data_IF_795261777019
#
_entry.id   IF_795261777019
#
_cell.length_a   1.000
_cell.length_b   1.000
_cell.length_c   1.000
_cell.angle_alpha   90.00
_cell.angle_beta   90.00
_cell.angle_gamma   90.00
#
_symmetry.space_group_name_H-M   'P 1'
#
loop_
_entity.id
_entity.type
_entity.pdbx_description
1 polymer ?
#
# COMPACT_ATOMS: atom_id res chain seq x y z
N UNK A 1 3.24 -17.69 -38.07
CA UNK A 1 4.53 -17.59 -37.98
C UNK A 1 5.23 -15.92 -37.82
N UNK A 2 5.23 -15.50 -39.04
CA UNK A 2 5.63 -13.79 -39.26
C UNK A 2 4.93 -12.80 -38.08
N UNK A 3 3.51 -13.05 -37.67
CA UNK A 3 2.68 -12.04 -36.40
C UNK A 3 3.42 -11.98 -35.22
N UNK A 4 3.82 -13.43 -34.80
CA UNK A 4 4.95 -13.48 -33.51
C UNK A 4 6.02 -13.37 -33.64
N UNK A 5 6.93 -13.52 -34.73
CA UNK A 5 8.42 -12.64 -35.15
C UNK A 5 8.10 -11.20 -34.77
N UNK A 6 7.06 -10.73 -35.50
CA UNK A 6 7.04 -9.10 -35.24
C UNK A 6 7.04 -8.61 -34.28
N UNK A 7 5.77 -9.42 -33.37
CA UNK A 7 5.50 -9.33 -31.16
C UNK A 7 7.20 -9.57 -30.62
N UNK A 8 8.11 -10.30 -31.14
CA UNK A 8 8.75 -10.70 -30.38
C UNK A 8 10.26 -9.50 -31.16
N UNK A 9 10.10 -9.42 -32.56
CA UNK A 9 11.13 -8.05 -32.54
C UNK A 9 10.98 -6.89 -32.00
N UNK A 10 9.32 -6.55 -31.73
CA UNK A 10 9.01 -5.28 -30.89
C UNK A 10 9.68 -5.12 -29.70
N UNK A 11 9.24 -6.37 -29.06
CA UNK A 11 9.55 -6.21 -27.80
C UNK A 11 10.78 -6.25 -27.14
N UNK A 12 11.97 -7.42 -28.26
CA UNK A 12 13.39 -6.90 -27.90
C UNK A 12 14.11 -6.05 -28.06
N UNK A 13 13.24 -5.18 -28.79
CA UNK A 13 13.64 -3.80 -29.45
C UNK A 13 13.32 -2.66 -28.33
N UNK A 14 12.47 -2.75 -27.62
CA UNK A 14 11.85 -2.07 -26.47
C UNK A 14 12.76 -2.32 -25.47
N UNK A 15 12.84 -3.82 -25.11
CA UNK A 15 14.11 -4.14 -23.93
C UNK A 15 15.22 -3.84 -23.68
N UNK A 16 15.94 -4.02 -25.28
CA UNK A 16 17.24 -3.17 -25.78
C UNK A 16 17.60 -1.92 -25.38
N UNK A 17 16.55 -0.82 -25.23
CA UNK A 17 16.03 0.40 -25.32
C UNK A 17 15.87 0.72 -23.82
N UNK A 18 14.93 0.18 -23.25
CA UNK A 18 14.85 -0.10 -21.92
C UNK A 18 16.37 -0.08 -20.83
N UNK A 19 17.19 -0.91 -21.22
CA UNK A 19 18.06 -1.71 -20.31
C UNK A 19 19.67 -0.51 -20.57
N UNK A 20 19.63 0.18 -22.35
CA UNK A 20 20.33 1.46 -22.43
C UNK A 20 19.80 2.24 -21.92
N UNK A 21 18.74 2.65 -21.46
CA UNK A 21 18.17 4.12 -20.85
C UNK A 21 17.62 3.65 -19.05
N UNK A 22 19.07 3.53 -18.35
CA UNK A 22 18.79 3.37 -16.71
C UNK A 22 18.02 4.57 -16.29
N UNK A 23 17.70 5.98 -16.86
CA UNK A 23 16.77 6.70 -16.19
C UNK A 23 15.14 5.86 -16.19
N UNK A 24 14.48 5.05 -17.66
CA UNK A 24 13.60 5.02 -17.16
C UNK A 24 13.51 3.95 -16.38
N UNK A 25 14.39 2.98 -15.98
CA UNK A 25 14.35 1.83 -15.02
C UNK A 25 14.29 2.64 -13.66
N UNK A 26 15.05 3.44 -13.45
CA UNK A 26 14.85 4.37 -12.28
C UNK A 26 13.35 4.98 -12.07
N UNK A 27 12.63 5.69 -12.98
CA UNK A 27 11.66 6.41 -12.75
C UNK A 27 10.39 4.86 -12.72
N UNK A 28 10.45 3.98 -13.19
CA UNK A 28 9.97 2.57 -12.72
C UNK A 28 9.55 2.18 -11.30
N UNK A 29 11.08 2.39 -10.73
CA UNK A 29 11.01 1.51 -9.25
C UNK A 29 11.08 2.76 -8.58
N UNK A 30 11.57 4.07 -8.59
CA UNK A 30 11.83 4.68 -7.45
C UNK A 30 10.97 5.01 -6.71
N UNK A 31 9.83 5.36 -7.30
CA UNK A 31 8.20 5.54 -6.46
C UNK A 31 7.86 4.84 -5.77
N UNK A 32 7.89 3.47 -6.29
CA UNK A 32 7.30 2.44 -5.46
C UNK A 32 8.16 2.30 -4.12
N UNK A 33 9.40 2.53 -4.55
CA UNK A 33 10.13 2.56 -3.73
C UNK A 33 10.38 3.81 -2.30
N UNK A 34 9.94 4.58 -2.65
CA UNK A 34 10.06 5.81 -1.78
C UNK A 34 9.10 5.35 -1.08
N UNK A 35 7.52 5.09 -1.76
CA UNK A 35 6.57 4.54 -0.83
C UNK A 35 6.92 3.42 -0.02
N UNK A 36 7.71 2.22 0.05
CA UNK A 36 8.25 1.34 0.33
C UNK A 36 8.77 1.94 2.04
N UNK A 37 10.15 2.57 1.35
CA UNK A 37 10.73 2.99 2.77
C UNK A 37 10.05 3.81 3.39
N UNK A 38 9.06 5.13 2.76
CA UNK A 38 8.49 5.75 3.76
C UNK A 38 7.58 5.32 4.61
N UNK A 39 6.56 4.00 4.20
CA UNK A 39 5.70 3.40 4.78
C UNK A 39 6.40 2.30 5.91
N UNK A 40 7.05 1.99 5.90
CA UNK A 40 8.27 0.75 6.60
C UNK A 40 9.13 1.57 7.61
N UNK A 41 9.15 3.12 7.52
CA UNK A 41 9.68 4.15 8.91
C UNK A 41 8.47 4.17 9.54
N UNK A 42 7.24 4.43 8.89
CA UNK A 42 6.37 5.03 9.30
C UNK A 42 5.40 3.61 10.20
N UNK A 43 5.00 2.72 10.02
CA UNK A 43 4.21 1.82 10.27
C UNK A 43 5.07 0.98 11.64
N UNK A 44 6.42 0.75 11.70
CA UNK A 44 6.84 0.31 13.06
C UNK A 44 6.49 1.61 14.62
N UNK A 45 6.56 2.35 13.91
CA UNK A 45 6.59 3.64 14.36
C UNK A 45 4.99 3.90 14.97
N UNK A 46 3.87 3.37 14.44
CA UNK A 46 2.83 3.51 14.58
C UNK A 46 2.45 2.54 15.53
N UNK A 47 2.45 1.44 15.28
CA UNK A 47 2.57 0.08 15.95
C UNK A 47 3.15 -0.04 17.29
N UNK A 48 4.30 0.04 17.74
CA UNK A 48 4.70 0.57 18.63
C UNK A 48 4.67 1.78 19.53
N UNK A 49 3.77 2.38 20.13
CA UNK A 49 3.71 3.79 21.32
C UNK A 49 4.44 4.05 21.59
N UNK A 50 5.80 4.90 21.72
CA UNK A 50 7.20 5.40 22.64
C UNK A 50 5.94 6.03 23.61
N UNK A 51 5.88 6.16 24.94
CA UNK A 51 5.37 6.87 26.19
C UNK A 51 6.19 6.79 27.41
N UNK A 52 5.88 8.07 27.70
CA UNK A 52 7.12 8.42 28.93
C UNK A 52 6.11 8.16 29.48
N UNK A 53 6.64 7.73 30.91
CA UNK A 53 6.02 7.55 32.61
C UNK A 53 6.54 8.97 33.50
N UNK A 54 5.58 9.59 33.92
CA UNK A 54 6.69 10.47 34.99
C UNK A 54 5.74 9.86 36.24
N UNK A 55 6.91 8.93 37.19
CA UNK A 55 6.22 8.29 38.44
C UNK A 55 6.88 9.04 39.75
N UNK A 56 5.53 10.06 39.92
CA UNK A 56 5.78 10.87 41.12
C UNK A 56 5.67 9.84 42.19
N UNK A 57 4.82 8.65 42.46
CA UNK A 57 4.66 7.70 43.78
C UNK A 57 6.10 6.81 44.14
N UNK A 58 6.24 6.49 43.00
CA UNK A 58 7.90 5.19 43.00
C UNK A 58 7.33 4.06 43.67
N UNK A 59 6.13 3.70 44.12
CA UNK A 59 5.59 3.02 45.08
C UNK A 59 5.31 1.46 44.42
N UNK A 60 4.80 0.89 45.07
CA UNK A 60 4.26 -0.95 44.63
C UNK A 60 3.69 -0.69 43.55
N UNK A 61 2.43 0.33 44.15
CA UNK A 61 1.43 0.80 42.85
C UNK A 61 1.96 0.97 41.50
N UNK A 62 2.54 2.08 41.79
CA UNK A 62 3.32 2.62 40.30
C UNK A 62 3.72 1.39 39.84
N UNK A 63 4.54 1.03 40.37
CA UNK A 63 5.82 -0.19 39.77
C UNK A 63 4.30 -1.26 38.84
N UNK A 64 3.61 -1.94 39.58
CA UNK A 64 2.50 -2.57 38.64
C UNK A 64 1.61 -2.19 37.74
N UNK A 65 1.61 -0.58 37.78
CA UNK A 65 0.28 -0.60 36.78
C UNK A 65 1.86 -0.12 35.55
N UNK A 66 2.78 0.63 35.72
CA UNK A 66 3.85 0.45 34.71
C UNK A 66 4.41 -0.98 33.72
N UNK A 67 4.62 -1.69 35.04
CA UNK A 67 4.53 -3.43 34.31
C UNK A 67 3.27 -3.77 33.78
N UNK A 68 2.11 -3.15 34.46
CA UNK A 68 0.88 -3.71 33.19
C UNK A 68 1.22 -3.00 31.77
N UNK A 69 1.54 -1.93 31.94
CA UNK A 69 1.80 -1.23 30.64
C UNK A 69 3.00 -1.77 29.77
N UNK A 70 3.55 -2.22 30.02
CA UNK A 70 5.03 -2.87 29.46
C UNK A 70 4.50 -4.48 29.50
N UNK A 71 4.13 -5.08 29.47
CA UNK A 71 3.30 -6.54 29.50
C UNK A 71 1.95 -6.67 28.27
N UNK A 72 0.96 -5.37 28.62
CA UNK A 72 0.06 -5.57 27.45
C UNK A 72 0.60 -5.16 25.84
N UNK A 73 -0.21 -6.65 25.20
CA UNK A 73 0.28 -6.95 24.03
C UNK A 73 -0.83 -7.27 22.99
N UNK A 74 -0.74 -7.03 21.88
CA UNK A 74 -1.90 -7.47 20.61
C UNK A 74 -0.90 -8.60 19.79
N UNK A 75 -1.49 -9.30 18.91
CA UNK A 75 -1.12 -10.39 17.87
C UNK A 75 -0.22 -9.54 17.07
N UNK A 76 0.04 -8.03 17.05
CA UNK A 76 1.53 -7.73 16.14
C UNK A 76 2.87 -6.91 17.26
N UNK A 77 2.45 -7.07 18.81
CA UNK A 77 3.58 -6.91 19.74
C UNK A 77 3.24 -5.99 20.98
N UNK A 78 3.88 -5.31 21.16
CA UNK A 78 3.66 -4.32 22.90
C UNK A 78 3.08 -3.14 22.38
N UNK A 79 1.76 -3.11 23.38
CA UNK A 79 1.20 -1.92 22.98
C UNK A 79 1.78 -0.53 23.02
N UNK A 80 2.89 -0.46 24.20
CA UNK A 80 3.60 0.34 24.57
C UNK A 80 4.88 0.36 24.99
N UNK A 81 5.62 1.04 24.17
CA UNK A 81 7.37 1.42 24.60
C UNK A 81 7.32 1.61 25.22
N UNK A 82 7.67 2.06 26.95
CA UNK A 82 8.02 3.06 27.75
C UNK A 82 9.33 3.34 27.80
N UNK A 83 9.39 4.63 27.28
CA UNK A 83 10.71 5.01 27.12
C UNK A 83 11.73 5.21 28.52
N UNK A 84 11.08 5.70 29.30
CA UNK A 84 11.61 6.18 30.43
C UNK A 84 10.38 6.34 31.87
N UNK A 85 10.83 6.11 33.27
CA UNK A 85 9.98 6.03 34.46
C UNK A 85 10.24 7.66 35.02
N UNK A 86 11.35 8.29 34.92
CA UNK A 86 11.47 9.20 35.28
C UNK A 86 10.73 10.76 35.10
N UNK A 87 10.17 10.84 36.07
CA UNK A 87 9.31 12.27 36.23
C UNK A 87 9.90 13.17 35.40
N UNK A 88 11.33 14.16 35.83
CA UNK A 88 11.89 14.76 35.30
C UNK A 88 12.30 14.99 33.99
N UNK A 89 12.58 13.60 32.85
CA UNK A 89 12.85 13.66 31.84
C UNK A 89 11.64 13.51 31.16
N UNK A 90 10.79 12.75 31.63
CA UNK A 90 9.46 12.52 30.87
C UNK A 90 8.68 13.87 30.67
N UNK A 91 8.53 14.50 31.84
CA UNK A 91 7.85 16.27 31.80
C UNK A 91 8.59 17.36 30.93
N UNK A 92 9.74 17.38 30.76
CA UNK A 92 10.54 17.87 30.27
C UNK A 92 10.30 17.53 28.84
N UNK A 93 10.62 16.15 28.10
CA UNK A 93 10.47 15.95 26.59
C UNK A 93 8.62 16.54 26.61
N UNK A 94 8.23 16.05 27.17
CA UNK A 94 6.79 16.33 26.83
C UNK A 94 6.59 17.93 27.04
N UNK A 95 6.64 18.89 27.37
CA UNK A 95 6.77 20.38 27.29
C UNK A 95 7.81 21.09 26.18
N UNK A 96 9.02 19.85 25.73
CA UNK A 96 9.51 20.58 24.78
C UNK A 96 9.48 19.73 23.16
N UNK A 97 8.07 19.30 23.70
CA UNK A 97 7.69 18.48 22.02
C UNK A 97 8.11 17.27 22.12
N UNK A 98 9.07 16.62 22.53
CA UNK A 98 9.70 15.72 22.36
C UNK A 98 8.93 14.21 22.18
N UNK A 99 7.88 14.77 23.23
CA UNK A 99 6.81 13.08 23.43
C UNK A 99 5.54 13.76 23.10
N UNK A 100 4.51 13.10 22.40
CA UNK A 100 3.37 12.97 21.95
C UNK A 100 1.93 12.62 23.36
N UNK A 101 2.59 12.14 24.55
CA UNK A 101 1.95 11.41 25.48
C UNK A 101 3.01 11.12 26.77
N UNK A 102 2.23 11.48 27.81
CA UNK A 102 2.85 11.23 28.77
C UNK A 102 1.81 10.87 29.78
N UNK A 103 2.09 9.61 30.76
CA UNK A 103 1.35 9.01 31.56
C UNK A 103 2.22 9.45 33.08
N UNK A 104 1.35 10.20 33.57
CA UNK A 104 1.70 10.98 34.92
C UNK A 104 1.10 10.26 36.03
N UNK A 105 2.45 9.09 37.30
CA UNK A 105 1.25 8.69 38.31
C UNK A 105 1.24 9.84 39.65
N UNK A 106 0.53 10.03 39.89
CA UNK A 106 0.48 11.09 41.41
C UNK A 106 1.50 10.60 42.58
N UNK A 107 1.96 11.70 43.46
CA UNK A 107 2.35 10.94 44.74
C UNK A 107 0.86 10.25 45.65
N UNK A 108 1.42 9.52 45.91
CA UNK A 108 0.22 8.72 46.85
C UNK A 108 -0.54 7.80 45.62
N UNK A 109 -0.16 7.57 44.73
CA UNK A 109 -1.12 6.49 43.89
C UNK A 109 -0.86 5.03 44.53
N UNK A 110 0.13 4.74 45.06
CA UNK A 110 0.02 3.50 45.40
C UNK A 110 -0.88 3.15 46.78
N UNK A 111 -0.92 4.28 48.08
CA UNK A 111 -1.92 4.26 48.54
C UNK A 111 -3.32 4.21 47.92
N UNK A 112 -3.79 5.42 47.30
CA UNK A 112 -5.06 5.42 46.52
C UNK A 112 -5.86 4.08 45.93
N UNK A 113 -4.46 3.74 45.36
CA UNK A 113 -4.31 2.13 44.97
C UNK A 113 -5.30 0.88 45.73
N UNK A 114 -4.55 0.84 46.34
CA UNK A 114 -5.05 0.04 47.87
C UNK A 114 -6.23 0.28 48.10
N UNK A 115 -6.86 1.65 48.27
CA UNK A 115 -8.52 1.92 48.85
C UNK A 115 -9.39 2.11 47.20
N UNK A 116 -9.22 1.72 46.39
CA UNK A 116 -9.87 1.75 45.17
C UNK A 116 -10.32 3.02 44.65
N UNK A 117 -9.21 3.68 44.59
CA UNK A 117 -9.49 5.61 44.33
C UNK A 117 -8.20 6.01 43.67
N UNK A 118 -7.61 5.18 43.11
CA UNK A 118 -6.16 6.01 42.26
C UNK A 118 -6.96 6.56 41.12
N UNK A 119 -6.54 7.92 40.81
CA UNK A 119 -6.44 8.14 39.26
C UNK A 119 -4.57 8.87 38.51
N UNK A 120 -4.51 8.50 37.11
CA UNK A 120 -3.19 8.60 36.76
C UNK A 120 -4.23 9.93 35.88
N UNK A 121 -2.83 10.79 35.74
CA UNK A 121 -3.11 11.67 34.68
C UNK A 121 -2.65 11.19 32.99
N UNK A 122 -3.27 11.52 32.19
CA UNK A 122 -2.70 11.12 30.69
C UNK A 122 -2.42 12.71 30.00
N UNK A 123 -1.61 12.95 29.95
CA UNK A 123 -1.16 14.20 29.39
C UNK A 123 -0.81 14.10 27.68
N UNK A 124 -1.14 14.71 26.51
CA UNK A 124 -1.43 14.30 25.10
C UNK A 124 -1.16 15.60 24.46
N UNK A 125 -0.62 15.43 23.38
CA UNK A 125 -0.05 16.51 22.30
C UNK A 125 -1.03 15.70 21.17
N UNK A 126 -2.37 16.23 21.29
CA UNK A 126 -3.36 15.66 20.72
C UNK A 126 -3.69 16.40 19.07
N UNK A 127 -2.59 16.46 18.83
CA UNK A 127 -2.62 16.85 17.17
C UNK A 127 -3.33 16.17 15.94
N UNK A 128 -2.73 14.86 16.69
CA UNK A 128 -3.67 13.21 16.35
C UNK A 128 -4.68 12.69 16.24
N UNK A 129 -5.99 13.21 16.33
CA UNK A 129 -6.86 12.06 17.20
C UNK A 129 -6.90 10.71 17.30
N UNK A 130 -6.15 9.72 16.07
CA UNK A 130 -6.51 8.45 16.00
C UNK A 130 -5.30 8.31 17.17
N UNK A 131 -3.86 8.86 17.05
CA UNK A 131 -3.31 8.19 18.31
C UNK A 131 -3.52 8.59 19.23
N UNK A 132 -4.16 9.86 19.69
CA UNK A 132 -5.11 10.01 21.04
C UNK A 132 -6.14 8.85 21.49
N UNK A 133 -6.88 9.20 20.33
CA UNK A 133 -7.82 7.74 20.74
C UNK A 133 -7.66 6.42 21.36
N UNK A 134 -6.11 5.80 20.33
CA UNK A 134 -5.51 4.43 20.62
C UNK A 134 -5.01 4.46 22.16
N UNK A 135 -4.18 5.70 22.48
CA UNK A 135 -3.80 5.92 23.48
C UNK A 135 -4.55 5.75 24.99
N UNK A 136 -5.33 6.32 24.89
CA UNK A 136 -6.72 6.23 25.53
C UNK A 136 -7.52 4.91 25.94
N UNK A 137 -7.60 4.27 24.87
CA UNK A 137 -8.02 2.80 24.85
C UNK A 137 -7.17 1.79 25.61
N UNK A 138 -6.29 1.97 25.15
CA UNK A 138 -4.88 1.50 25.56
C UNK A 138 -4.38 1.38 26.68
N UNK A 139 -4.65 2.76 27.24
CA UNK A 139 -4.22 3.02 29.37
C UNK A 139 -5.47 2.62 29.99
N UNK A 140 -6.32 2.64 29.38
CA UNK A 140 -8.23 2.54 29.91
C UNK A 140 -8.03 0.95 30.05
N UNK A 141 -7.26 -0.09 28.89
CA UNK A 141 -7.36 -1.70 28.87
C UNK A 141 -5.89 -1.53 29.64
N UNK A 142 -4.92 -1.15 30.05
CA UNK A 142 -3.92 -1.51 30.95
C UNK A 142 -4.84 -1.46 32.25
N UNK A 143 -4.90 0.03 32.93
CA UNK A 143 -5.57 0.33 34.38
C UNK A 143 -6.70 -1.28 34.78
N UNK A 144 -7.75 -1.75 33.90
CA UNK A 144 -8.63 -2.53 33.97
C UNK A 144 -7.80 -4.08 34.11
N UNK A 145 -6.98 -4.32 33.49
CA UNK A 145 -6.30 -5.26 33.40
C UNK A 145 -5.22 -5.43 35.06
N UNK A 146 -5.34 -4.25 35.43
CA UNK A 146 -4.74 -4.26 37.07
C UNK A 146 -5.93 -4.44 38.01
N UNK A 147 -6.99 -3.94 37.46
CA UNK A 147 -8.48 -4.64 38.36
C UNK A 147 -8.36 -5.62 38.19
N UNK A 148 -8.97 -6.00 37.19
CA UNK A 148 -9.08 -7.46 36.85
C UNK A 148 -8.53 -8.12 37.67
N UNK A 149 -7.31 -8.32 38.31
CA UNK A 149 -5.96 -8.98 39.18
C UNK A 149 -6.72 -8.69 40.74
N UNK A 150 -6.76 -7.90 40.54
CA UNK A 150 -7.67 -7.27 42.38
C UNK A 150 -9.38 -7.82 42.45
N UNK A 151 -10.00 -7.75 41.40
CA UNK A 151 -11.45 -8.24 42.14
C UNK A 151 -11.74 -9.49 41.16
N UNK A 152 -11.33 -10.02 40.01
CA UNK A 152 -11.91 -10.67 38.98
C UNK A 152 -12.60 -10.45 38.13
N UNK A 153 -12.90 -10.95 36.98
CA UNK A 153 -13.29 -10.21 35.89
C UNK A 153 -14.83 -10.61 35.95
N UNK A 154 -15.69 -9.03 35.67
CA UNK A 154 -16.85 -8.38 35.96
C UNK A 154 -17.78 -8.36 34.56
N UNK A 155 -16.86 -8.69 33.83
CA UNK A 155 -17.71 -8.53 32.09
C UNK A 155 -16.24 -9.77 31.35
N UNK A 156 -17.02 -10.47 30.38
CA UNK A 156 -15.76 -11.27 29.42
C UNK A 156 -16.82 -10.83 28.27
N UNK A 157 -15.60 -10.75 27.30
CA UNK A 157 -16.06 -10.37 25.91
C UNK A 157 -15.64 -11.57 25.03
N UNK A 158 -16.13 -12.10 24.50
CA UNK A 158 -16.58 -13.33 23.03
C UNK A 158 -16.19 -12.67 21.71
N UNK A 159 -14.52 -12.79 21.58
CA UNK A 159 -14.35 -12.40 20.54
C UNK A 159 -14.87 -13.44 18.99
N UNK A 160 -15.25 -12.88 18.33
CA UNK A 160 -15.15 -13.57 17.28
C UNK A 160 -14.46 -13.45 16.15
N UNK A 161 -13.50 -13.99 15.25
CA UNK A 161 -12.69 -13.14 14.04
C UNK A 161 -13.10 -14.19 12.73
N UNK A 162 -13.01 -13.29 11.84
CA UNK A 162 -13.24 -13.94 10.33
C UNK A 162 -12.33 -15.01 9.98
N UNK A 163 -10.74 -14.70 10.40
CA UNK A 163 -9.41 -15.36 10.00
C UNK A 163 -8.72 -15.77 11.41
N UNK A 164 -8.28 -16.65 11.41
CA UNK A 164 -7.29 -17.37 12.69
C UNK A 164 -6.39 -16.17 13.68
N UNK A 165 -5.97 -15.25 12.39
CA UNK A 165 -5.14 -14.30 13.15
C UNK A 165 -5.16 -13.17 12.16
N UNK A 166 -5.02 -11.51 12.71
CA UNK A 166 -5.60 -10.60 12.25
C UNK A 166 -4.15 -10.36 11.36
N UNK A 167 -4.32 -9.89 10.23
CA UNK A 167 -3.39 -9.27 9.48
C UNK A 167 -2.51 -8.01 10.13
N UNK A 168 -1.38 -8.30 9.88
CA UNK A 168 -0.41 -7.09 10.51
C UNK A 168 -0.34 -5.95 9.81
N UNK A 169 -0.45 -4.85 10.01
CA UNK A 169 -0.49 -4.15 9.33
C UNK A 169 0.60 -3.44 8.18
N UNK A 170 1.77 -3.76 8.66
CA UNK A 170 2.84 -3.83 7.64
C UNK A 170 2.82 -4.77 6.49
N UNK A 171 2.21 -6.37 6.84
CA UNK A 171 1.67 -7.11 5.76
C UNK A 171 0.56 -6.38 4.69
N UNK A 172 -0.31 -5.43 5.46
CA UNK A 172 -1.57 -5.25 4.81
C UNK A 172 -0.87 -4.01 3.80
N UNK A 173 0.16 -3.11 4.59
CA UNK A 173 0.90 -2.11 3.35
C UNK A 173 1.56 -2.46 2.63
N UNK A 174 2.87 -3.77 3.25
CA UNK A 174 3.32 -4.34 1.43
C UNK A 174 2.72 -5.09 0.43
N UNK A 175 2.16 -5.60 0.88
CA UNK A 175 0.69 -6.36 -0.10
C UNK A 175 0.24 -4.91 -1.21
N UNK A 176 -0.52 -3.78 -0.89
CA UNK A 176 -1.12 -2.61 -1.05
C UNK A 176 0.03 -2.16 -1.88
N UNK A 177 1.35 -1.70 -1.67
CA UNK A 177 2.52 -1.02 -1.91
C UNK A 177 3.22 -2.17 -3.06
N UNK A 178 2.85 -3.53 -3.37
CA UNK A 178 3.66 -4.41 -4.25
C UNK A 178 2.58 -4.20 -5.55
N UNK A 179 1.51 -4.09 -5.18
CA UNK A 179 0.33 -4.19 -6.24
C UNK A 179 0.28 -2.45 -6.80
N UNK A 180 0.38 -1.67 -6.10
CA UNK A 180 0.89 -0.19 -6.58
C UNK A 180 1.94 -0.33 -7.50
N UNK A 181 3.39 -0.66 -6.93
CA UNK A 181 4.24 -1.04 -7.89
C UNK A 181 4.36 -1.54 -9.15
N UNK A 182 3.55 -2.95 -9.29
CA UNK A 182 2.82 -3.14 -10.45
C UNK A 182 2.32 -2.25 -11.32
N UNK A 183 1.29 -2.08 -10.62
CA UNK A 183 0.33 -1.02 -11.72
C UNK A 183 1.01 0.24 -12.27
N UNK A 184 1.65 0.68 -11.30
CA UNK A 184 2.40 2.26 -11.75
C UNK A 184 4.21 1.63 -12.77
N UNK A 185 4.80 0.24 -12.89
CA UNK A 185 5.57 0.07 -13.59
C UNK A 185 5.41 -0.28 -14.94
N UNK A 186 4.27 -1.12 -15.14
CA UNK A 186 3.55 -1.69 -15.94
C UNK A 186 3.01 -0.59 -17.07
N UNK A 187 2.42 0.80 -16.28
CA UNK A 187 1.62 1.44 -16.51
C UNK A 187 3.09 2.67 -17.15
N UNK A 188 3.70 2.96 -16.55
CA UNK A 188 4.61 3.98 -17.09
C UNK A 188 5.76 3.35 -17.99
N UNK A 189 6.50 2.53 -17.72
CA UNK A 189 7.12 1.32 -19.13
C UNK A 189 6.25 1.21 -20.20
N UNK A 190 4.91 1.07 -20.15
CA UNK A 190 4.34 0.91 -21.61
C UNK A 190 4.07 1.78 -22.13
N UNK A 191 3.58 2.98 -21.43
CA UNK A 191 2.84 4.48 -21.42
C UNK A 191 4.07 5.34 -22.28
N UNK A 192 5.63 5.65 -21.68
CA UNK A 192 6.63 6.37 -22.15
C UNK A 192 7.21 5.28 -23.27
N UNK A 193 7.29 3.75 -23.29
CA UNK A 193 7.85 3.52 -24.65
C UNK A 193 6.56 3.80 -25.92
N UNK A 194 5.51 3.73 -25.57
CA UNK A 194 4.82 4.59 -26.97
C UNK A 194 4.97 5.78 -27.05
N UNK A 195 4.72 6.83 -26.10
CA UNK A 195 5.43 8.19 -26.32
C UNK A 195 6.81 8.71 -26.77
N UNK A 196 7.26 7.97 -26.45
CA UNK A 196 8.85 7.99 -26.87
C UNK A 196 9.15 7.77 -28.20
N UNK A 197 8.07 6.93 -29.01
CA UNK A 197 8.15 6.89 -30.75
C UNK A 197 7.53 8.04 -31.38
N UNK A 198 7.07 9.03 -30.70
CA UNK A 198 6.25 10.12 -31.34
C UNK A 198 7.11 11.12 -30.72
N UNK A 199 7.73 11.51 -29.45
CA UNK A 199 8.80 12.31 -29.09
C UNK A 199 9.84 12.14 -30.03
N UNK A 200 10.55 10.85 -30.34
CA UNK A 200 11.65 10.44 -31.20
C UNK A 200 11.35 10.53 -32.63
N UNK A 201 10.39 10.56 -33.05
CA UNK A 201 9.50 10.72 -34.69
C UNK A 201 9.71 9.51 -35.10
N UNK A 202 9.94 8.30 -34.71
CA UNK A 202 9.96 7.18 -34.79
C UNK A 202 8.59 6.21 -35.48
N UNK A 203 7.80 6.69 -34.92
CA UNK A 203 6.37 6.52 -35.34
C UNK A 203 6.55 5.79 -37.10
N UNK A 204 6.93 6.70 -37.63
CA UNK A 204 6.70 6.66 -39.09
C UNK A 204 7.31 5.19 -39.75
N UNK A 205 8.50 5.11 -39.14
CA UNK A 205 9.56 3.99 -39.27
C UNK A 205 8.41 2.56 -39.12
N UNK A 206 8.00 3.04 -38.09
CA UNK A 206 7.22 1.41 -37.28
C UNK A 206 5.73 1.32 -38.28
N UNK A 207 5.57 2.73 -39.21
CA UNK A 207 4.28 2.15 -40.05
C UNK A 207 4.43 1.63 -41.40
N UNK A 208 5.83 2.23 -41.49
CA UNK A 208 6.52 1.73 -43.01
C UNK A 208 6.81 0.15 -42.71
N UNK A 209 6.82 -0.11 -41.94
CA UNK A 209 7.11 -1.54 -41.61
C UNK A 209 6.14 -2.51 -41.68
N UNK A 210 6.03 -3.88 -42.29
CA UNK A 210 5.40 -4.61 -42.58
C UNK A 210 4.32 -5.61 -41.85
N UNK A 211 4.31 -4.98 -40.72
CA UNK A 211 3.92 -5.34 -39.22
C UNK A 211 2.26 -4.81 -38.92
N UNK A 212 1.96 -5.66 -38.63
CA UNK A 212 0.53 -6.00 -38.40
C UNK A 212 0.10 -5.28 -36.74
N UNK A 213 -1.22 -4.10 -37.19
CA UNK A 213 -1.12 -3.40 -35.99
C UNK A 213 -1.29 -4.15 -34.53
N UNK A 214 -1.96 -5.03 -34.61
CA UNK A 214 -1.95 -6.02 -33.29
C UNK A 214 -0.72 -6.43 -33.01
N UNK A 215 0.36 -6.97 -33.69
CA UNK A 215 1.58 -7.09 -33.47
C UNK A 215 1.84 -5.85 -32.79
N UNK A 216 1.86 -5.21 -33.21
CA UNK A 216 2.80 -3.49 -32.68
C UNK A 216 2.38 -3.37 -30.77
N UNK A 217 0.80 -3.20 -30.68
CA UNK A 217 0.33 -3.34 -29.44
C UNK A 217 0.61 -4.40 -28.55
N UNK A 218 0.55 -5.69 -29.49
CA UNK A 218 0.75 -6.42 -28.26
C UNK A 218 2.22 -7.06 -27.93
N UNK A 219 3.58 -6.45 -28.79
CA UNK A 219 5.12 -6.33 -28.69
C UNK A 219 5.28 -5.62 -27.48
N UNK A 220 4.78 -4.16 -27.39
CA UNK A 220 4.84 -3.07 -26.71
C UNK A 220 4.06 -3.37 -25.75
N UNK A 221 2.90 -4.13 -25.11
CA UNK A 221 2.66 -4.73 -23.86
C UNK A 221 3.41 -6.08 -23.49
N UNK A 222 4.26 -7.25 -24.34
CA UNK A 222 5.06 -7.90 -24.11
C UNK A 222 6.47 -7.12 -22.93
N UNK A 223 6.72 -6.17 -23.95
CA UNK A 223 7.85 -5.18 -23.52
C UNK A 223 7.59 -4.89 -22.28
N UNK A 224 6.85 -4.08 -22.45
CA UNK A 224 6.07 -3.34 -21.04
C UNK A 224 6.19 -4.45 -19.74
N UNK A 225 5.64 -5.71 -19.83
CA UNK A 225 5.65 -6.31 -18.90
C UNK A 225 6.46 -7.08 -18.62
N UNK A 226 7.63 -7.36 -19.41
CA UNK A 226 8.97 -7.49 -19.09
C UNK A 226 9.64 -6.37 -18.42
N UNK A 227 9.28 -5.38 -18.16
CA UNK A 227 10.11 -4.46 -17.74
C UNK A 227 9.73 -4.11 -16.19
N UNK A 228 8.22 -4.40 -16.16
CA UNK A 228 7.59 -4.61 -14.97
C UNK A 228 7.70 -5.47 -13.74
N UNK A 229 8.00 -6.76 -14.34
CA UNK A 229 8.40 -7.33 -13.79
C UNK A 229 9.59 -7.53 -13.62
N UNK A 230 10.08 -7.05 -13.49
CA UNK A 230 11.93 -6.46 -13.38
C UNK A 230 11.69 -5.52 -12.10
N UNK A 231 10.26 -5.04 -12.01
CA UNK A 231 10.82 -3.79 -10.87
C UNK A 231 9.82 -4.65 -9.97
N UNK A 232 8.59 -5.25 -10.43
CA UNK A 232 8.43 -6.18 -9.16
C UNK A 232 9.12 -7.43 -8.45
N UNK A 233 9.65 -7.65 -9.49
CA UNK A 233 10.82 -8.33 -8.87
C UNK A 233 11.99 -7.58 -7.80
N UNK A 234 12.34 -6.64 -8.29
CA UNK A 234 13.26 -5.72 -7.20
C UNK A 234 12.26 -5.45 -6.08
N UNK A 235 10.97 -4.37 -5.90
CA UNK A 235 10.08 -4.27 -5.10
C UNK A 235 9.39 -5.60 -4.04
N UNK A 236 8.95 -6.79 -4.49
CA UNK A 236 9.44 -8.08 -4.06
C UNK A 236 10.63 -8.60 -3.17
N UNK A 237 11.94 -8.27 -3.80
CA UNK A 237 13.50 -8.60 -2.96
C UNK A 237 12.85 -7.66 -1.85
N UNK A 238 12.96 -6.01 -1.98
CA UNK A 238 13.07 -5.44 -1.00
C UNK A 238 12.26 -5.83 0.29
N UNK A 239 10.71 -6.08 -0.12
CA UNK A 239 10.01 -6.62 0.72
C UNK A 239 10.16 -7.48 1.51
N UNK A 240 10.52 -8.59 1.19
CA UNK A 240 10.88 -10.15 1.77
C UNK A 240 12.28 -9.73 2.58
N UNK A 241 13.14 -9.17 2.00
CA UNK A 241 14.33 -9.17 2.89
C UNK A 241 14.69 -7.98 3.43
N UNK A 242 14.28 -6.98 2.64
CA UNK A 242 14.53 -5.90 3.94
C UNK A 242 13.58 -5.68 5.25
N UNK A 243 12.17 -5.79 4.98
CA UNK A 243 11.31 -5.65 5.74
C UNK A 243 10.12 -6.90 6.11
N UNK A 244 10.76 -8.22 6.03
CA UNK A 244 10.52 -9.38 6.62
C UNK A 244 8.65 -10.01 5.91
N UNK A 245 8.83 -9.27 5.02
CA UNK A 245 7.38 -9.99 4.36
C UNK A 245 7.03 -11.04 3.91
N UNK A 246 6.06 -11.53 4.34
CA UNK A 246 6.28 -13.58 4.15
C UNK A 246 4.61 -13.46 3.71
N UNK A 247 4.22 -13.90 2.58
CA UNK A 247 3.10 -14.03 1.85
C UNK A 247 2.21 -15.12 1.91
N UNK A 248 1.04 -15.38 2.72
CA UNK A 248 0.95 -17.05 2.98
C UNK A 248 0.45 -17.59 2.03
N UNK A 249 0.02 -16.98 0.82
CA UNK A 249 -1.20 -17.55 -0.25
C UNK A 249 -0.65 -18.32 -1.04
N UNK A 250 -1.09 -19.46 -1.58
CA UNK A 250 -0.67 -19.84 -3.01
C UNK A 250 0.04 -19.34 -3.66
N UNK A 251 1.42 -19.15 -4.54
CA UNK A 251 2.21 -18.45 -5.69
C UNK A 251 1.49 -18.30 -6.85
N UNK A 252 0.70 -19.49 -7.07
CA UNK A 252 -0.11 -19.48 -8.37
C UNK A 252 -1.10 -18.66 -8.53
N UNK A 253 -1.78 -18.40 -7.53
CA UNK A 253 -2.66 -17.20 -7.06
C UNK A 253 -2.07 -15.69 -7.53
N UNK A 254 -0.97 -15.75 -6.61
CA UNK A 254 -0.02 -14.18 -6.51
C UNK A 254 0.26 -13.86 -8.20
N UNK A 255 0.93 -14.77 -8.29
CA UNK A 255 1.64 -14.65 -9.83
C UNK A 255 0.15 -14.56 -10.85
N UNK A 256 -0.58 -14.90 -10.42
CA UNK A 256 -2.22 -14.88 -11.54
C UNK A 256 -2.14 -13.21 -11.04
N UNK A 257 -2.90 -13.07 -9.77
CA UNK A 257 -2.97 -11.35 -10.08
C UNK A 257 -2.27 -10.71 -10.23
N UNK A 258 -1.17 -10.58 -9.80
CA UNK A 258 0.05 -9.81 -10.25
C UNK A 258 0.11 -9.56 -12.07
N UNK A 259 0.20 -10.80 -12.46
CA UNK A 259 -0.31 -10.78 -14.15
C UNK A 259 -1.31 -9.87 -14.43
N UNK A 260 -2.45 -10.24 -14.23
CA UNK A 260 -3.12 -9.54 -14.09
C UNK A 260 -3.33 -7.50 -14.01
N UNK A 261 -2.92 -7.75 -13.45
CA UNK A 261 -2.82 -6.22 -12.76
C UNK A 261 -1.32 -5.61 -13.55
N UNK A 262 -0.35 -6.22 -13.88
CA UNK A 262 0.32 -5.85 -15.37
C UNK A 262 0.21 -6.07 -16.43
N UNK A 263 -0.72 -6.61 -17.07
CA UNK A 263 -1.63 -6.20 -18.06
C UNK A 263 -2.25 -5.10 -18.04
N UNK A 264 -3.50 -4.64 -16.98
CA UNK A 264 -4.13 -3.77 -17.00
C UNK A 264 -3.56 -2.47 -17.00
N UNK A 265 -2.78 -2.23 -16.20
CA UNK A 265 -1.17 -1.06 -15.88
C UNK A 265 -0.80 -0.91 -17.51
N UNK A 266 -0.12 -2.19 -18.02
CA UNK A 266 0.33 -2.17 -19.38
C UNK A 266 -0.80 -1.17 -20.38
N UNK A 267 -2.01 -1.63 -20.52
CA UNK A 267 -3.06 -1.06 -21.48
C UNK A 267 -3.39 -0.06 -20.78
N UNK A 268 -3.91 0.51 -19.96
CA UNK A 268 -3.69 2.44 -19.33
C UNK A 268 -2.40 2.75 -19.65
N UNK A 269 -1.26 2.24 -19.39
CA UNK A 269 -0.18 3.67 -20.10
C UNK A 269 -0.18 3.18 -21.82
N UNK A 270 -0.75 2.25 -21.88
CA UNK A 270 -0.42 2.57 -23.83
C UNK A 270 -1.60 3.77 -24.49
N UNK A 271 -2.38 3.69 -23.73
CA UNK A 271 -4.06 4.39 -24.01
C UNK A 271 -3.25 5.93 -23.61
N UNK A 272 -3.11 6.14 -22.63
CA UNK A 272 -2.42 7.45 -21.88
C UNK A 272 -0.97 8.12 -22.90
N UNK A 273 -0.39 6.86 -22.99
CA UNK A 273 0.89 6.85 -24.13
C UNK A 273 0.55 7.62 -25.71
N UNK A 274 -0.25 7.13 -26.26
CA UNK A 274 -0.89 7.13 -27.83
C UNK A 274 -1.69 8.64 -27.65
N UNK A 275 -2.57 8.87 -26.25
CA UNK A 275 -3.02 10.08 -26.54
C UNK A 275 -2.37 11.58 -26.23
N UNK A 276 -1.33 11.21 -25.38
CA UNK A 276 -0.22 12.45 -24.71
C UNK A 276 0.84 12.82 -25.88
N UNK A 277 1.41 11.80 -26.27
CA UNK A 277 2.11 11.63 -27.42
C UNK A 277 3.62 12.64 -27.35
N UNK A 278 3.74 12.68 -25.91
CA UNK A 278 4.61 13.48 -25.54
C UNK A 278 5.43 12.97 -24.09
N UNK A 279 6.63 12.74 -23.88
CA UNK A 279 7.41 11.42 -22.66
C UNK A 279 7.19 12.23 -21.57
N UNK A 280 7.13 13.54 -20.89
CA UNK A 280 7.20 14.05 -20.29
C UNK A 280 5.58 14.31 -19.09
N UNK A 281 4.43 14.34 -20.81
CA UNK A 281 3.20 14.37 -20.09
C UNK A 281 2.44 13.05 -19.77
N UNK A 282 3.11 12.36 -20.39
CA UNK A 282 2.71 10.89 -20.44
C UNK A 282 3.17 10.32 -19.13
N UNK A 283 4.36 10.80 -18.48
CA UNK A 283 4.95 10.80 -17.14
C UNK A 283 3.87 11.28 -16.32
N UNK A 284 3.83 13.02 -16.13
CA UNK A 284 2.79 13.34 -15.14
C UNK A 284 1.84 12.75 -15.09
N UNK A 285 0.87 11.93 -15.89
CA UNK A 285 -0.36 11.64 -16.33
C UNK A 285 -0.50 10.36 -15.35
N UNK A 286 0.35 9.34 -15.87
CA UNK A 286 0.86 7.73 -15.54
C UNK A 286 0.90 8.31 -13.87
N UNK A 287 2.20 8.76 -13.44
CA UNK A 287 2.05 9.14 -11.99
C UNK A 287 0.96 9.44 -11.20
N UNK A 288 0.15 10.34 -11.41
CA UNK A 288 -0.94 10.82 -10.99
C UNK A 288 -1.82 9.68 -11.05
N UNK A 289 -2.93 9.20 -12.39
CA UNK A 289 -3.14 8.04 -12.03
C UNK A 289 -2.71 6.89 -11.19
N UNK A 290 -1.40 6.11 -11.14
CA UNK A 290 -1.08 5.08 -9.80
C UNK A 290 -1.08 5.68 -8.76
N UNK A 291 -0.93 6.83 -8.32
CA UNK A 291 -0.96 7.44 -7.42
C UNK A 291 -2.56 7.79 -6.68
N UNK A 292 -3.59 8.01 -7.82
CA UNK A 292 -5.08 8.13 -7.85
C UNK A 292 -5.62 6.92 -7.24
N UNK A 293 -5.20 5.45 -7.90
CA UNK A 293 -5.96 3.87 -8.23
C UNK A 293 -5.30 3.61 -6.88
N UNK A 294 -3.75 3.93 -6.26
CA UNK A 294 -3.46 3.87 -4.66
C UNK A 294 -4.30 3.66 -3.54
N UNK A 295 -4.24 5.56 -3.91
CA UNK A 295 -5.18 6.24 -3.03
C UNK A 295 -6.80 5.49 -2.63
N UNK A 296 -7.39 5.39 -4.01
CA UNK A 296 -8.67 5.02 -4.04
C UNK A 296 -9.11 3.65 -3.74
N UNK A 297 -8.46 2.81 -4.83
CA UNK A 297 -8.10 1.45 -4.92
C UNK A 297 -7.54 0.65 -3.47
N UNK A 298 -6.10 0.80 -2.98
CA UNK A 298 -5.99 0.34 -2.66
C UNK A 298 -6.10 0.33 -0.79
N UNK A 299 -6.86 1.36 -0.56
CA UNK A 299 -7.33 1.58 0.66
C UNK A 299 -9.06 1.46 1.30
N UNK A 300 -9.68 0.85 0.11
CA UNK A 300 -10.98 0.51 0.05
C UNK A 300 -11.65 -0.15 1.55
N UNK A 301 -10.68 -1.23 1.97
CA UNK A 301 -11.08 -1.61 3.02
C UNK A 301 -11.15 -0.91 3.91
N UNK A 302 -10.08 0.32 4.08
CA UNK A 302 -10.09 1.30 5.19
C UNK A 302 -11.30 2.40 5.25
N UNK A 303 -11.70 2.40 4.11
CA UNK A 303 -12.54 3.02 3.77
C UNK A 303 -13.89 2.84 3.92
N UNK A 304 -14.39 1.32 3.91
CA UNK A 304 -14.86 0.49 4.44
C UNK A 304 -15.48 0.68 5.82
N UNK A 305 -14.48 0.66 6.99
CA UNK A 305 -14.55 0.24 8.04
C UNK A 305 -14.90 2.34 8.31
N UNK A 306 -14.42 2.95 7.34
CA UNK A 306 -14.94 4.19 7.80
C UNK A 306 -15.79 5.39 7.31
N UNK A 307 -16.78 4.43 6.50
CA UNK A 307 -17.74 4.52 5.81
C UNK A 307 -18.81 5.01 6.59
N UNK A 308 -18.87 6.08 7.66
CA UNK A 308 -20.33 6.34 8.29
C UNK A 308 -20.41 7.59 7.92
N UNK A 309 -20.37 8.47 6.99
CA UNK A 309 -21.37 9.33 6.03
C UNK A 309 -20.43 9.77 4.91
N UNK A 310 -21.38 11.01 4.16
CA UNK A 310 -20.25 11.42 3.08
C UNK A 310 -19.28 12.16 3.62
N UNK A 311 -18.03 12.31 2.80
CA UNK A 311 -18.06 11.87 1.64
C UNK A 311 -17.45 10.87 1.56
N UNK A 312 -17.32 9.87 2.46
CA UNK A 312 -16.58 8.36 2.53
C UNK A 312 -17.11 7.77 1.94
N UNK A 313 -18.47 7.31 2.18
CA UNK A 313 -19.70 6.93 1.05
C UNK A 313 -19.33 6.70 -0.26
N UNK A 314 -19.41 7.73 -0.79
CA UNK A 314 -19.64 8.03 -2.38
C UNK A 314 -18.01 7.95 -2.86
N UNK A 315 -16.66 7.85 -2.12
CA UNK A 315 -15.57 7.52 -2.03
C UNK A 315 -15.49 6.15 -2.38
N UNK A 316 -15.88 5.36 -1.40
CA UNK A 316 -15.91 3.91 -0.98
C UNK A 316 -16.83 3.70 -2.63
N UNK A 317 -17.93 4.29 -2.96
CA UNK A 317 -18.81 3.60 -4.23
C UNK A 317 -17.87 3.90 -5.31
N UNK A 318 -17.02 5.15 -5.67
CA UNK A 318 -16.37 4.99 -6.75
C UNK A 318 -14.68 4.06 -6.66
N UNK A 319 -14.81 3.69 -5.97
CA UNK A 319 -13.73 3.02 -5.62
C UNK A 319 -14.56 0.77 -5.96
N UNK A 320 -15.15 1.03 -5.62
CA UNK A 320 -15.56 0.02 -6.47
C UNK A 320 -15.83 -0.11 -7.75
N UNK A 321 -16.19 0.68 -8.43
CA UNK A 321 -16.47 1.15 -9.67
C UNK A 321 -15.04 1.20 -10.95
N UNK A 322 -13.88 0.99 -9.92
CA UNK A 322 -12.64 1.06 -10.36
C UNK A 322 -12.33 -0.54 -10.27
N UNK A 323 -11.47 -1.10 -11.88
CA UNK A 323 -11.51 -2.50 -11.61
C UNK A 323 -10.02 -3.04 -11.11
N UNK A 324 -9.12 -1.62 -10.57
CA UNK A 324 -7.92 -1.86 -9.83
C UNK A 324 -8.88 -2.18 -8.34
N UNK A 325 -9.75 -1.89 -7.85
CA UNK A 325 -9.81 -2.66 -6.49
C UNK A 325 -10.21 -3.42 -6.48
N UNK A 326 -10.80 -4.49 -7.29
CA UNK A 326 -10.54 -6.12 -7.38
C UNK A 326 -9.25 -6.66 -7.28
N UNK A 327 -8.45 -6.04 -8.05
CA UNK A 327 -7.38 -6.33 -7.55
C UNK A 327 -6.53 -6.20 -6.64
N UNK A 328 -6.81 -5.31 -5.90
CA UNK A 328 -6.21 -4.88 -4.27
C UNK A 328 -6.80 -5.78 -3.78
N UNK A 329 -8.00 -6.06 -3.53
CA UNK A 329 -8.48 -7.24 -3.08
C UNK A 329 -8.32 -8.30 -2.89
N UNK A 330 -7.74 -8.97 -4.05
CA UNK A 330 -7.67 -10.30 -4.34
C UNK A 330 -6.04 -10.75 -3.59
N UNK A 331 -5.37 -9.57 -4.03
CA UNK A 331 -3.98 -9.41 -3.61
C UNK A 331 -4.15 -9.56 -2.52
N UNK A 332 -4.66 -8.68 -1.43
CA UNK A 332 -5.08 -8.97 0.09
C UNK A 332 -5.55 -9.94 0.75
N UNK A 333 -6.47 -10.59 0.38
CA UNK A 333 -6.90 -11.96 0.80
C UNK A 333 -6.09 -12.88 0.28
N UNK A 334 -5.28 -12.68 -0.90
CA UNK A 334 -4.12 -14.22 -0.92
C UNK A 334 -3.06 -13.77 -0.54
N UNK A 335 -2.65 -12.70 -0.18
CA UNK A 335 -1.16 -12.56 0.29
C UNK A 335 -1.04 -12.75 2.08
N UNK A 336 -1.97 -12.33 2.60
CA UNK A 336 -2.67 -11.87 4.09
C UNK A 336 -2.88 -13.40 4.61
N UNK A 337 -3.86 -13.83 3.76
CA UNK A 337 -4.67 -14.94 4.52
C UNK A 337 -4.72 -16.51 3.58
N UNK A 338 -4.02 -16.08 2.64
CA UNK A 338 -4.10 -17.07 1.16
C UNK A 338 -5.56 -17.17 0.81
N UNK A 339 -6.93 -16.92 1.41
CA UNK A 339 -7.66 -17.18 1.12
C UNK A 339 -8.04 -16.86 -0.86
N UNK A 340 -8.87 -17.35 -1.32
CA UNK A 340 -9.19 -17.92 -2.92
C UNK A 340 -9.86 -17.65 -3.64
N UNK A 341 -11.55 -17.82 -2.64
CA UNK A 341 -12.70 -17.61 -2.54
C UNK A 341 -13.07 -16.76 -3.60
N UNK A 342 -13.16 -15.44 -3.86
CA UNK A 342 -13.24 -14.62 -4.27
C UNK A 342 -12.45 -14.16 -5.64
N UNK A 343 -11.53 -14.67 -5.73
CA UNK A 343 -10.30 -14.53 -6.87
C UNK A 343 -10.96 -14.46 -8.32
N UNK A 344 -11.94 -15.98 -8.62
CA UNK A 344 -11.84 -16.14 -9.72
C UNK A 344 -13.06 -14.90 -10.09
N UNK A 345 -14.17 -14.14 -9.68
CA UNK A 345 -15.00 -13.43 -9.68
C UNK A 345 -14.43 -12.42 -9.89
N UNK A 346 -13.10 -11.91 -9.40
CA UNK A 346 -12.37 -10.61 -9.18
C UNK A 346 -11.36 -10.58 -10.61
N UNK A 347 -10.72 -12.12 -10.89
CA UNK A 347 -10.28 -12.04 -11.82
C UNK A 347 -10.63 -11.67 -13.10
N UNK A 348 -12.25 -12.45 -13.31
CA UNK A 348 -12.84 -11.92 -14.50
C UNK A 348 -13.20 -10.42 -14.69
N UNK A 349 -13.52 -9.89 -13.88
CA UNK A 349 -14.03 -8.10 -13.78
C UNK A 349 -12.20 -7.38 -14.34
N UNK A 350 -11.44 -7.94 -13.45
CA UNK A 350 -10.23 -7.31 -13.89
C UNK A 350 -9.68 -7.93 -15.60
N UNK A 351 -9.22 -8.86 -16.14
CA UNK A 351 -9.45 -9.43 -17.34
C UNK A 351 -10.31 -8.68 -18.39
N UNK A 352 -11.55 -8.66 -17.91
CA UNK A 352 -12.56 -8.52 -18.74
C UNK A 352 -12.12 -6.64 -19.06
N UNK A 353 -11.96 -6.07 -17.83
CA UNK A 353 -11.71 -4.46 -18.17
C UNK A 353 -10.43 -4.44 -18.62
N UNK A 354 -9.53 -5.12 -18.74
CA UNK A 354 -8.38 -5.24 -18.96
C UNK A 354 -8.21 -4.91 -20.47
N UNK A 355 -8.82 -5.91 -21.46
CA UNK A 355 -9.13 -6.22 -22.39
C UNK A 355 -10.33 -5.03 -23.12
N UNK A 356 -11.03 -4.73 -22.72
CA UNK A 356 -11.75 -3.42 -23.14
C UNK A 356 -10.73 -2.58 -23.58
N UNK A 357 -9.70 -1.98 -22.10
CA UNK A 357 -8.30 -0.87 -22.10
C UNK A 357 -7.67 -1.26 -23.07
N UNK A 358 -7.26 -2.65 -23.36
CA UNK A 358 -6.53 -2.64 -24.77
C UNK A 358 -7.13 -2.86 -26.11
N UNK A 359 -8.36 -3.18 -26.26
CA UNK A 359 -9.28 -2.88 -27.39
C UNK A 359 -9.24 -1.14 -27.36
N UNK A 360 -9.67 -0.25 -26.57
CA UNK A 360 -9.23 0.95 -26.94
C UNK A 360 -7.85 1.33 -26.69
N UNK A 361 -6.64 1.30 -26.58
CA UNK A 361 -5.15 1.38 -27.30
C UNK A 361 -5.39 1.06 -28.40
N UNK A 362 -5.91 -0.06 -28.50
CA UNK A 362 -5.91 -0.43 -30.19
C UNK A 362 -6.55 0.43 -30.99
N UNK A 363 -7.30 1.43 -30.99
CA UNK A 363 -8.29 1.84 -31.32
C UNK A 363 -8.09 3.03 -31.35
N UNK A 364 -7.67 3.78 -30.64
CA UNK A 364 -6.51 4.69 -30.30
C UNK A 364 -5.53 4.83 -31.26
N UNK A 365 -4.80 3.77 -31.18
CA UNK A 365 -3.71 3.56 -31.95
C UNK A 365 -3.95 4.23 -33.92
N UNK A 366 -5.23 2.95 -34.11
CA UNK A 366 -5.37 3.02 -35.57
C UNK A 366 -5.81 4.61 -35.94
N UNK A 367 -6.68 5.38 -35.18
CA UNK A 367 -7.12 6.55 -35.18
C UNK A 367 -5.76 7.33 -35.32
N UNK A 368 -4.78 7.43 -34.40
CA UNK A 368 -3.44 8.62 -34.22
C UNK A 368 -2.65 8.20 -35.81
N UNK A 369 -2.64 6.96 -36.34
CA UNK A 369 -1.81 6.10 -37.47
C UNK A 369 -2.67 6.69 -38.64
N UNK A 370 -4.22 6.74 -38.75
CA UNK A 370 -5.13 7.28 -39.47
C UNK A 370 -4.56 8.48 -40.20
N UNK A 371 -4.13 9.48 -38.96
CA UNK A 371 -4.00 10.87 -39.07
C UNK A 371 -2.66 10.91 -39.82
N UNK A 372 -1.66 10.12 -39.74
CA UNK A 372 -0.74 10.17 -40.73
C UNK A 372 -0.26 9.78 -41.69
N UNK A 373 -1.15 9.27 -42.44
CA UNK A 373 -1.28 8.63 -43.34
C UNK A 373 -2.36 9.04 -44.90
N UNK A 374 -3.37 10.07 -44.03
CA UNK A 374 -4.54 10.51 -44.77
C UNK A 374 -3.83 11.96 -45.65
N UNK A 375 -2.61 12.61 -45.43
CA UNK A 375 -2.18 13.55 -45.25
C UNK A 375 -1.54 13.82 -46.75
N UNK A 376 -1.84 12.91 -47.66
CA UNK A 376 -1.29 12.85 -49.08
C UNK A 376 -2.20 12.63 -49.95
#
# INVERSE_FOLDING_TARGET
MRRLEAVVAIAVKDWTRFVRQPFLMVIGVAIPLVFILFYSLIVPVSNNNPIMVADLDGGPGSARLIEAMRTIRSDEGPYYDVLTTDPDVALRAFDGGGALAVVVIPEGFSAAAADGGAQVELRLNNINSDYSKNLRLRLDAAVRGLDDELTGPVVTVRETRRFPRDPTMLGYISTSLLLFGCLYAAMVGAGLQVASEWNDRTVKNLLLAPLGRGALVAGKAVAGLGQSLASVALVLLVLVVGFGFRPAGNPLAMAGIILAALLMGAGVGIVVGVASKKTLATASVLITLAVMFFLVSGNEESMRGLAWGEPITTLWHLSRALPTTYAFMSARSIFLTGDTSDLAGNLVVVLASTAVILALAGWLLRRAYSHLTGGQ
#
